data_IF_543179314831
#
_entry.id   IF_543179314831
#
_cell.length_a   1.000
_cell.length_b   1.000
_cell.length_c   1.000
_cell.angle_alpha   90.00
_cell.angle_beta   90.00
_cell.angle_gamma   90.00
#
_symmetry.space_group_name_H-M   'P 1'
#
loop_
_entity.id
_entity.type
_entity.pdbx_description
1 polymer ?
#
# COMPACT_ATOMS: atom_id res chain seq x y z
N UNK A 1 -1.00 9.86 16.60
CA UNK A 1 0.24 9.00 15.96
C UNK A 1 0.73 10.06 14.43
N UNK A 2 2.47 10.07 15.19
CA UNK A 2 3.16 10.18 14.28
C UNK A 2 3.20 9.25 13.09
N UNK A 3 3.27 9.83 11.56
CA UNK A 3 2.90 9.78 10.36
C UNK A 3 4.01 9.38 9.69
N UNK A 4 4.83 8.90 8.75
CA UNK A 4 5.77 9.64 8.04
C UNK A 4 5.23 8.79 6.71
N UNK A 5 5.10 10.04 5.15
CA UNK A 5 4.38 9.53 4.17
C UNK A 5 5.72 9.26 3.01
N UNK A 6 5.65 8.38 2.06
CA UNK A 6 6.47 7.88 1.37
C UNK A 6 6.00 7.86 0.01
N UNK A 7 6.07 8.90 -0.93
CA UNK A 7 5.66 9.25 -2.23
C UNK A 7 4.14 10.48 -2.10
N UNK A 8 4.73 11.36 -2.13
CA UNK A 8 3.35 12.89 -2.25
C UNK A 8 3.25 13.51 -3.74
N UNK A 9 2.57 12.15 -4.30
CA UNK A 9 1.60 12.47 -5.50
C UNK A 9 0.40 12.60 -4.84
N UNK A 10 -1.36 12.49 -5.78
CA UNK A 10 -2.22 12.62 -5.67
C UNK A 10 -2.51 11.63 -4.36
N UNK A 11 -1.91 10.92 -4.17
CA UNK A 11 -3.09 9.92 -2.81
C UNK A 11 -1.94 10.41 -1.50
N UNK A 12 -0.88 10.45 -1.32
CA UNK A 12 0.33 11.07 -0.24
C UNK A 12 -0.53 12.64 0.49
N UNK A 13 -0.94 13.44 -0.69
CA UNK A 13 -1.53 15.28 -0.65
C UNK A 13 -3.20 14.09 -0.01
N UNK A 14 -3.94 13.79 -0.49
CA UNK A 14 -5.02 13.52 0.35
C UNK A 14 -4.91 12.60 1.58
N UNK A 15 -3.97 11.48 1.91
CA UNK A 15 -3.74 11.05 2.89
C UNK A 15 -3.61 11.90 4.44
N UNK A 16 -2.50 12.79 3.78
CA UNK A 16 -1.72 13.93 4.66
C UNK A 16 -3.03 14.81 5.11
N UNK A 17 -4.37 15.29 4.13
CA UNK A 17 -5.36 16.19 4.74
C UNK A 17 -6.40 15.45 5.94
N UNK A 18 -5.76 13.90 5.44
CA UNK A 18 -7.32 12.98 5.96
C UNK A 18 -6.54 12.85 7.50
N UNK A 19 -5.71 12.44 7.30
CA UNK A 19 -4.70 12.38 8.80
C UNK A 19 -4.14 13.62 9.66
N UNK A 20 -4.07 14.21 9.13
CA UNK A 20 -4.23 16.10 9.84
C UNK A 20 -5.96 16.27 10.68
N UNK A 21 -6.89 15.51 9.76
CA UNK A 21 -8.56 16.24 10.20
C UNK A 21 -8.70 14.86 11.20
N UNK A 22 -7.85 13.96 11.12
CA UNK A 22 -8.03 12.64 12.05
C UNK A 22 -6.79 13.19 13.88
N UNK A 23 -6.23 14.53 13.39
CA UNK A 23 -5.39 14.58 14.64
C UNK A 23 -4.32 13.66 14.64
N UNK A 24 -3.77 12.93 13.43
CA UNK A 24 -2.49 12.82 13.52
C UNK A 24 -1.08 13.66 13.01
N UNK A 25 -0.32 12.88 13.03
CA UNK A 25 0.67 14.13 12.90
C UNK A 25 1.66 13.59 11.63
N UNK A 26 1.91 14.58 10.63
CA UNK A 26 2.43 14.00 9.78
C UNK A 26 4.03 14.86 9.89
N UNK A 27 5.10 13.76 10.64
CA UNK A 27 6.47 14.07 10.92
C UNK A 27 7.16 13.75 9.76
N UNK A 28 7.27 13.22 8.82
CA UNK A 28 8.17 13.53 7.69
C UNK A 28 7.43 12.65 6.25
N UNK A 29 7.61 13.62 4.84
CA UNK A 29 7.39 13.16 3.77
C UNK A 29 8.74 12.97 2.81
N UNK A 30 8.69 11.92 2.40
CA UNK A 30 10.13 11.39 1.23
C UNK A 30 9.04 11.31 -0.03
N UNK A 31 9.69 12.30 -0.84
CA UNK A 31 9.49 12.19 -2.42
C UNK A 31 10.72 11.55 -3.34
N UNK A 32 10.32 11.78 -4.59
CA UNK A 32 11.41 12.10 -5.53
C UNK A 32 12.75 13.17 -5.19
N UNK A 33 11.58 14.24 -4.64
CA UNK A 33 12.50 15.49 -4.87
C UNK A 33 13.47 15.72 -3.80
N UNK A 34 13.26 14.51 -2.34
CA UNK A 34 13.77 14.78 -1.29
C UNK A 34 14.28 12.90 -1.15
N UNK A 35 14.37 11.86 -1.49
CA UNK A 35 14.63 10.71 -1.26
C UNK A 35 15.87 10.58 0.15
N UNK A 36 16.57 11.18 0.65
CA UNK A 36 17.47 10.94 1.80
C UNK A 36 16.63 11.27 2.86
N UNK A 37 15.59 11.97 2.75
CA UNK A 37 14.29 12.08 4.12
C UNK A 37 14.13 10.88 5.09
N UNK A 38 13.80 9.69 4.33
CA UNK A 38 13.83 8.07 4.66
C UNK A 38 14.68 7.97 5.90
N UNK A 39 15.75 8.56 5.88
CA UNK A 39 17.09 8.52 6.56
C UNK A 39 17.12 9.56 7.91
N UNK A 40 15.89 10.64 7.76
CA UNK A 40 15.98 11.46 8.83
C UNK A 40 15.16 11.06 10.57
N UNK A 41 15.58 11.71 11.54
CA UNK A 41 15.24 11.70 12.28
C UNK A 41 13.61 11.67 12.62
N UNK A 42 13.38 12.89 12.09
CA UNK A 42 11.98 12.79 11.88
C UNK A 42 11.27 11.57 11.41
N UNK A 43 11.65 11.10 10.17
CA UNK A 43 11.01 9.88 9.39
C UNK A 43 11.76 8.69 10.61
N UNK A 44 12.62 8.59 11.30
CA UNK A 44 12.83 7.37 12.20
C UNK A 44 12.23 7.48 13.85
N UNK A 45 11.28 8.65 13.53
CA UNK A 45 10.45 9.17 14.84
C UNK A 45 9.20 8.60 14.65
N UNK A 46 8.24 8.11 13.23
CA UNK A 46 7.35 7.71 13.21
C UNK A 46 6.94 6.79 13.92
N UNK A 47 5.66 6.12 13.96
CA UNK A 47 4.97 5.15 14.64
C UNK A 47 4.85 4.29 13.46
N UNK A 48 4.26 4.75 12.07
CA UNK A 48 3.94 3.81 11.18
C UNK A 48 4.43 4.53 9.76
N UNK A 49 4.88 3.93 8.59
CA UNK A 49 5.35 4.71 6.71
C UNK A 49 4.20 4.37 6.59
N UNK A 50 3.27 4.92 5.61
CA UNK A 50 2.39 5.07 4.18
C UNK A 50 2.76 5.55 2.97
N UNK A 51 2.91 4.33 2.26
CA UNK A 51 3.57 4.13 1.21
C UNK A 51 3.05 3.91 0.26
N UNK A 52 2.63 4.88 -0.52
CA UNK A 52 2.12 5.23 -2.64
C UNK A 52 3.41 5.64 -3.35
N UNK A 53 4.22 4.84 -3.81
CA UNK A 53 4.70 5.38 -4.75
C UNK A 53 5.06 4.57 -6.30
N UNK A 54 5.80 3.83 -6.77
CA UNK A 54 6.14 3.15 -7.79
C UNK A 54 6.28 1.64 -7.97
N UNK A 55 5.66 1.12 -8.65
CA UNK A 55 6.49 -0.71 -8.38
C UNK A 55 8.16 -0.79 -8.25
N UNK A 56 8.90 0.25 -9.12
CA UNK A 56 10.70 0.44 -8.87
C UNK A 56 10.85 0.59 -7.92
N UNK A 57 10.43 1.32 -7.11
CA UNK A 57 11.17 1.76 -5.57
C UNK A 57 10.81 1.24 -4.72
N UNK A 58 8.89 0.92 -4.76
CA UNK A 58 8.31 0.05 -3.09
C UNK A 58 8.88 -0.48 -2.45
N UNK A 59 9.87 -1.79 -3.05
CA UNK A 59 10.20 -2.90 -2.18
C UNK A 59 11.33 -2.39 -1.38
N UNK A 60 12.15 -1.29 -2.03
CA UNK A 60 13.39 -0.39 -1.67
C UNK A 60 13.02 0.44 -0.55
N UNK A 61 11.74 1.49 -0.82
CA UNK A 61 11.22 1.74 0.49
C UNK A 61 10.96 1.03 1.18
N UNK A 62 10.17 -0.31 1.38
CA UNK A 62 10.01 -1.17 2.61
C UNK A 62 10.97 -1.75 3.32
N UNK A 63 12.43 -1.50 2.76
CA UNK A 63 13.31 -2.67 3.24
C UNK A 63 14.33 -1.25 4.33
N UNK A 64 14.02 0.46 4.03
CA UNK A 64 14.22 0.98 4.40
C UNK A 64 13.30 1.28 6.20
N UNK A 65 11.89 1.18 5.71
CA UNK A 65 11.35 0.88 6.59
C UNK A 65 11.55 -0.34 7.82
N UNK A 66 11.68 -1.10 7.59
CA UNK A 66 12.45 -1.99 8.45
C UNK A 66 13.52 -2.04 8.95
N UNK A 67 14.44 -1.47 8.57
CA UNK A 67 15.91 -1.19 8.82
C UNK A 67 15.63 0.04 10.19
N UNK A 68 15.16 0.87 9.79
CA UNK A 68 14.28 1.89 10.70
C UNK A 68 13.48 1.42 11.81
N UNK A 69 12.63 0.08 11.63
CA UNK A 69 11.90 -0.67 12.52
C UNK A 69 10.78 0.40 12.77
N UNK A 70 10.13 1.10 11.84
CA UNK A 70 8.88 1.45 11.09
C UNK A 70 7.99 0.30 10.59
N UNK A 71 6.79 0.15 10.68
CA UNK A 71 5.84 -0.72 10.12
C UNK A 71 5.01 0.26 8.70
N UNK A 72 5.00 -0.67 7.91
CA UNK A 72 4.61 -0.11 6.74
C UNK A 72 3.17 -0.12 6.34
N UNK A 73 2.78 0.36 5.93
CA UNK A 73 1.81 -0.06 5.25
C UNK A 73 1.50 0.74 3.58
N UNK A 74 1.40 0.05 2.56
CA UNK A 74 1.42 0.39 1.11
C UNK A 74 0.16 0.23 0.73
N UNK A 75 0.04 0.78 -0.73
CA UNK A 75 -0.87 0.63 -1.65
C UNK A 75 0.02 0.23 -2.92
N UNK A 76 1.26 0.60 -3.09
CA UNK A 76 1.75 0.74 -4.18
C UNK A 76 1.41 -1.22 -4.79
N UNK A 77 0.93 -1.30 -6.18
CA UNK A 77 0.73 -2.42 -6.93
C UNK A 77 2.23 -2.91 -7.50
N UNK A 78 2.03 -4.03 -8.25
CA UNK A 78 3.50 -4.22 -9.14
C UNK A 78 4.45 -4.62 -8.71
N UNK A 79 4.63 -4.80 -7.47
CA UNK A 79 6.20 -5.51 -6.78
C UNK A 79 5.53 -6.72 -5.98
N UNK A 80 4.49 -7.23 -6.35
CA UNK A 80 4.41 -8.69 -5.65
C UNK A 80 5.26 -9.82 -6.33
N UNK A 81 6.53 -9.90 -7.04
CA UNK A 81 7.11 -10.70 -7.19
C UNK A 81 8.19 -10.97 -6.29
N UNK A 82 8.27 -9.81 -5.50
CA UNK A 82 8.94 -9.45 -4.25
C UNK A 82 8.38 -9.67 -3.15
N UNK A 83 7.50 -10.18 -3.01
CA UNK A 83 5.87 -10.63 -1.52
C UNK A 83 6.87 -11.74 -0.73
N UNK A 84 7.43 -12.79 -1.31
CA UNK A 84 8.45 -13.64 -0.35
C UNK A 84 9.42 -13.12 -0.10
N UNK A 85 10.07 -12.36 -0.09
CA UNK A 85 11.10 -11.57 0.97
C UNK A 85 10.44 -10.88 1.99
N UNK A 86 9.11 -9.85 2.10
CA UNK A 86 8.51 -9.00 2.28
C UNK A 86 8.45 -10.01 3.91
N UNK A 87 7.00 -11.16 3.35
CA UNK A 87 6.83 -12.42 4.35
C UNK A 87 7.87 -13.30 5.20
N UNK A 88 9.17 -13.31 4.15
CA UNK A 88 10.32 -13.89 5.13
C UNK A 88 10.55 -13.00 6.58
N UNK A 89 10.37 -11.44 6.04
CA UNK A 89 10.97 -10.11 7.11
C UNK A 89 9.98 -10.33 8.50
N UNK A 90 8.98 -10.45 7.70
CA UNK A 90 7.66 -10.06 8.99
C UNK A 90 8.09 -11.88 9.99
N UNK A 91 7.88 -12.53 9.25
CA UNK A 91 7.86 -14.22 10.04
C UNK A 91 9.24 -14.39 10.87
N UNK A 92 10.54 -13.99 10.30
CA UNK A 92 11.82 -14.38 10.85
C UNK A 92 12.37 -13.28 11.55
N UNK A 93 12.03 -11.72 11.21
CA UNK A 93 12.34 -10.61 11.77
C UNK A 93 11.34 -9.68 12.58
N UNK A 94 10.27 -10.48 12.84
CA UNK A 94 9.77 -9.76 13.34
C UNK A 94 9.13 -7.76 13.03
N UNK A 95 8.96 -7.82 11.59
CA UNK A 95 8.74 -6.77 11.06
C UNK A 95 7.57 -6.55 10.44
N UNK A 96 6.69 -5.73 10.63
CA UNK A 96 4.92 -5.67 10.54
C UNK A 96 4.90 -4.79 9.32
N UNK A 97 3.87 -5.66 8.44
CA UNK A 97 3.55 -4.80 7.43
C UNK A 97 2.64 -5.34 6.82
N UNK A 98 1.44 -4.30 6.37
CA UNK A 98 0.32 -4.03 5.33
C UNK A 98 -0.16 -4.04 4.51
N UNK A 99 -0.27 -4.72 3.46
CA UNK A 99 -0.48 -4.46 1.96
C UNK A 99 -1.94 -4.84 1.31
N UNK A 100 -2.99 -3.70 0.68
CA UNK A 100 -4.22 -3.84 -0.25
C UNK A 100 -3.78 -3.46 -1.34
N UNK A 101 -3.80 -3.68 -2.43
CA UNK A 101 -4.13 -3.53 -3.63
C UNK A 101 -4.99 -2.71 -3.84
N UNK A 102 -6.26 -2.25 -3.32
CA UNK A 102 -7.22 -1.64 -3.34
C UNK A 102 -7.63 -1.13 -1.79
N UNK A 103 -7.54 0.08 -1.20
CA UNK A 103 -8.48 0.41 0.13
C UNK A 103 -9.32 1.12 -0.04
N UNK A 104 -10.43 1.15 -1.51
CA UNK A 104 -11.75 1.66 -1.45
C UNK A 104 -12.80 0.28 -1.40
N UNK A 105 -13.39 0.76 -0.18
CA UNK A 105 -14.51 0.02 0.53
C UNK A 105 -15.31 -0.86 -0.51
N UNK A 106 -15.78 0.37 -1.54
CA UNK A 106 -16.81 -0.22 -2.56
C UNK A 106 -16.18 -1.15 -3.21
N UNK A 107 -14.87 -0.82 -3.61
CA UNK A 107 -14.15 -2.08 -4.70
C UNK A 107 -13.86 -2.77 -4.25
N UNK A 108 -13.54 -3.49 -2.76
CA UNK A 108 -13.79 -4.16 -1.64
C UNK A 108 -14.87 -5.27 -1.57
N UNK A 109 -16.35 -4.56 -1.41
CA UNK A 109 -17.19 -5.03 -1.85
C UNK A 109 -17.59 -5.93 -3.00
N UNK A 110 -17.45 -5.05 -4.48
CA UNK A 110 -17.33 -5.70 -5.52
C UNK A 110 -16.24 -7.09 -5.74
N UNK A 111 -15.15 -7.02 -5.42
CA UNK A 111 -14.25 -8.25 -5.08
C UNK A 111 -15.04 -9.48 -4.30
N UNK A 112 -15.82 -9.42 -3.20
CA UNK A 112 -15.90 -10.31 -2.91
C UNK A 112 -17.72 -10.80 -2.98
N UNK A 113 -18.46 -9.45 -4.10
CA UNK A 113 -19.29 -10.50 -4.37
C UNK A 113 -18.97 -10.87 -5.90
N UNK A 114 -18.20 -10.62 -6.44
CA UNK A 114 -17.58 -11.52 -8.07
C UNK A 114 -17.16 -12.76 -7.48
N UNK A 115 -16.25 -13.12 -6.30
CA UNK A 115 -15.87 -14.35 -6.06
C UNK A 115 -17.10 -15.22 -5.34
N UNK A 116 -18.66 -14.93 -5.22
CA UNK A 116 -19.54 -15.28 -4.83
C UNK A 116 -20.19 -16.03 -5.49
N UNK A 117 -20.24 -14.67 -6.84
CA UNK A 117 -21.04 -15.09 -8.21
C UNK A 117 -20.12 -16.27 -9.01
N UNK A 118 -18.65 -15.58 -9.04
CA UNK A 118 -18.03 -17.52 -9.50
C UNK A 118 -18.16 -18.73 -8.84
N UNK A 119 -18.82 -18.73 -7.45
CA UNK A 119 -18.65 -20.07 -7.19
C UNK A 119 -20.14 -20.71 -7.47
N UNK A 120 -21.47 -19.48 -7.65
CA UNK A 120 -22.29 -20.22 -8.17
C UNK A 120 -22.28 -20.60 -9.52
N UNK A 121 -21.66 -19.73 -10.43
CA UNK A 121 -21.72 -19.88 -12.06
C UNK A 121 -20.38 -21.11 -11.79
N UNK A 122 -19.44 -21.86 -11.24
CA UNK A 122 -18.93 -23.00 -11.34
C UNK A 122 -20.17 -24.11 -11.28
N UNK A 123 -21.25 -23.83 -10.91
CA UNK A 123 -22.45 -24.71 -10.77
C UNK A 123 -22.89 -25.19 -11.84
N UNK A 124 -22.66 -24.68 -12.86
CA UNK A 124 -23.50 -24.37 -14.78
C UNK A 124 -22.66 -24.17 -15.30
N UNK A 125 -22.40 -25.34 -15.70
CA UNK A 125 -20.89 -25.31 -16.80
C UNK A 125 -21.79 -25.13 -18.59
N UNK A 126 -23.03 -24.96 -18.41
CA UNK A 126 -23.78 -24.51 -19.57
C UNK A 126 -23.66 -23.24 -19.86
N UNK A 127 -23.16 -22.36 -18.80
CA UNK A 127 -23.04 -20.76 -18.80
C UNK A 127 -21.51 -20.68 -19.11
N UNK A 128 -21.43 -19.44 -20.05
CA UNK A 128 -20.08 -18.77 -19.99
C UNK A 128 -19.53 -17.64 -19.29
N UNK A 129 -18.67 -17.32 -18.62
CA UNK A 129 -18.42 -15.85 -18.10
C UNK A 129 -17.42 -14.95 -18.86
N UNK A 130 -17.87 -14.20 -19.22
CA UNK A 130 -16.65 -13.28 -19.16
C UNK A 130 -16.47 -11.78 -18.20
N UNK A 131 -15.73 -11.22 -18.41
CA UNK A 131 -15.20 -9.64 -17.78
C UNK A 131 -14.78 -8.64 -18.30
N UNK A 132 -15.34 -7.56 -18.40
CA UNK A 132 -14.54 -6.66 -19.03
C UNK A 132 -14.26 -5.61 -17.64
N UNK A 133 -12.85 -4.82 -17.61
CA UNK A 133 -12.49 -3.82 -16.65
C UNK A 133 -12.06 -2.65 -17.61
N UNK A 134 -12.48 -1.49 -16.96
CA UNK A 134 -11.99 -0.10 -17.82
C UNK A 134 -11.49 0.54 -16.51
N UNK A 135 -10.24 1.31 -17.17
CA UNK A 135 -9.54 2.06 -16.21
C UNK A 135 -9.40 3.51 -16.65
N UNK A 136 -9.01 4.77 -15.96
CA UNK A 136 -8.76 5.28 -16.70
C UNK A 136 -7.16 5.45 -17.05
N UNK A 137 -6.90 6.55 -17.97
CA UNK A 137 -5.30 6.35 -19.09
C UNK A 137 -4.19 6.78 -18.11
N UNK A 138 -4.28 6.68 -16.66
CA UNK A 138 -3.07 7.16 -15.50
C UNK A 138 -3.36 6.02 -15.09
N UNK A 139 -4.17 4.67 -15.28
CA UNK A 139 -3.43 3.25 -14.44
C UNK A 139 -2.46 2.59 -14.82
#
# INVERSE_FOLDING_TARGET
>A
MKIALIGYGKMGKTIEQIALGRGHQIVSIVDINNPEEIHSDKFKSADVAIEFTTPATAFNNYMQCFAAGIPVVSGTTGWLDKIGQVKDMCEKEGKTFFYASNFSIGVNIFFAINKYLAKIMNQFPAYDVTMSETHHIHK
#
